data_IF_495753158784
#
_entry.id   IF_495753158784
#
_cell.length_a   1.000
_cell.length_b   1.000
_cell.length_c   1.000
_cell.angle_alpha   90.00
_cell.angle_beta   90.00
_cell.angle_gamma   90.00
#
_symmetry.space_group_name_H-M   'P 1'
#
loop_
_entity.id
_entity.type
_entity.pdbx_description
1 polymer ?
#
# COMPACT_ATOMS: atom_id res chain seq x y z
N UNK A 1 8.31 -13.57 6.65
CA UNK A 1 7.04 -13.34 7.17
C UNK A 1 5.60 -12.37 6.19
N UNK A 2 5.78 -11.65 6.38
CA UNK A 2 4.74 -10.67 5.67
C UNK A 2 4.56 -10.70 4.24
N UNK A 3 5.96 -11.18 3.36
CA UNK A 3 5.71 -11.26 2.08
C UNK A 3 5.34 -12.76 1.85
N UNK A 4 5.54 -13.65 2.51
CA UNK A 4 4.86 -14.89 2.37
C UNK A 4 3.09 -14.65 2.16
N UNK A 5 2.62 -14.11 2.99
CA UNK A 5 1.05 -13.37 3.08
C UNK A 5 1.15 -11.93 2.65
N UNK A 6 1.20 -11.83 1.92
CA UNK A 6 1.22 -10.02 0.88
C UNK A 6 -0.77 -10.33 0.65
N UNK A 7 -0.69 -11.33 -0.02
CA UNK A 7 -2.10 -11.34 -0.29
C UNK A 7 -3.36 -10.84 0.85
N UNK A 8 -2.65 -11.69 1.95
CA UNK A 8 -4.07 -11.96 2.58
C UNK A 8 -3.85 -10.15 3.83
N UNK A 9 -2.56 -9.84 3.60
CA UNK A 9 -2.27 -8.71 4.92
C UNK A 9 -1.96 -7.41 3.73
N UNK A 10 -2.31 -7.21 2.75
CA UNK A 10 -1.83 -6.09 1.67
C UNK A 10 -2.51 -6.09 0.77
N UNK A 11 -3.41 -7.09 0.35
CA UNK A 11 -4.15 -7.19 -1.15
C UNK A 11 -3.05 -7.44 -2.22
N UNK A 12 -1.84 -7.40 -2.17
CA UNK A 12 -0.61 -7.68 -3.15
C UNK A 12 -0.56 -8.68 -3.58
N UNK A 13 -0.32 -9.18 -4.79
CA UNK A 13 0.09 -10.34 -4.94
C UNK A 13 1.96 -10.20 -5.59
N UNK A 14 2.17 -11.35 -5.33
CA UNK A 14 3.76 -11.25 -5.45
C UNK A 14 4.32 -11.35 -6.35
N UNK A 15 5.39 -10.57 -7.16
CA UNK A 15 5.96 -10.44 -8.45
C UNK A 15 7.35 -11.37 -8.04
N UNK A 16 8.22 -10.56 -7.40
CA UNK A 16 9.57 -10.64 -7.04
C UNK A 16 10.09 -10.16 -6.38
N UNK A 17 11.12 -10.57 -5.50
CA UNK A 17 11.77 -10.47 -4.22
C UNK A 17 13.77 -10.28 -4.70
N UNK A 18 14.03 -9.10 -3.89
CA UNK A 18 15.34 -9.12 -3.70
C UNK A 18 15.87 -8.44 -5.43
N UNK A 19 15.13 -8.05 -5.44
CA UNK A 19 15.15 -7.14 -7.64
C UNK A 19 16.05 -6.12 -7.73
N UNK A 20 17.18 -6.69 -8.52
CA UNK A 20 18.23 -5.99 -8.40
C UNK A 20 17.58 -4.61 -9.63
N UNK A 21 17.89 -3.62 -9.32
CA UNK A 21 17.91 -2.23 -10.16
C UNK A 21 19.16 -2.19 -11.17
N UNK A 22 19.55 -3.13 -11.24
CA UNK A 22 20.77 -2.84 -12.51
C UNK A 22 22.05 -2.17 -12.25
N UNK A 23 22.89 -2.36 -12.92
CA UNK A 23 24.19 -0.89 -12.48
C UNK A 23 23.98 0.56 -12.40
N UNK A 24 23.48 0.93 -13.27
CA UNK A 24 22.78 1.97 -12.81
C UNK A 24 23.02 2.59 -11.83
N UNK A 25 21.25 2.19 -11.11
CA UNK A 25 21.00 2.42 -9.84
C UNK A 25 21.90 1.66 -8.68
N UNK A 26 21.63 0.57 -8.90
CA UNK A 26 22.84 -0.20 -8.05
C UNK A 26 22.03 -0.47 -6.87
N UNK A 27 21.12 -0.57 -6.80
CA UNK A 27 20.13 -0.72 -5.78
C UNK A 27 19.45 -1.98 -6.04
N UNK A 28 18.43 -2.62 -4.73
CA UNK A 28 18.22 -4.00 -4.83
C UNK A 28 16.37 -3.76 -3.87
N UNK A 29 15.38 -3.87 -4.72
CA UNK A 29 14.21 -3.85 -4.37
C UNK A 29 13.98 -4.87 -3.49
N UNK A 30 13.09 -4.47 -2.52
CA UNK A 30 12.63 -5.85 -1.37
C UNK A 30 11.98 -6.38 -1.99
N UNK A 31 10.69 -6.00 -2.08
CA UNK A 31 9.36 -6.68 -3.08
C UNK A 31 9.08 -6.12 -3.56
N UNK A 32 8.98 -6.48 -5.01
CA UNK A 32 7.65 -6.15 -6.06
C UNK A 32 6.56 -6.77 -6.15
N UNK A 33 5.15 -6.30 -6.62
CA UNK A 33 3.95 -6.97 -6.06
C UNK A 33 2.93 -6.26 -6.92
N UNK A 34 2.01 -6.31 -7.08
CA UNK A 34 0.93 -5.83 -8.35
C UNK A 34 -0.39 -5.96 -7.40
N UNK A 35 -1.27 -5.07 -6.94
CA UNK A 35 -2.46 -5.02 -6.08
C UNK A 35 -3.81 -5.04 -6.97
N UNK A 36 -4.67 -5.00 -5.95
CA UNK A 36 -5.55 -5.79 -7.15
C UNK A 36 -6.32 -4.81 -8.00
N UNK A 37 -6.15 -3.52 -8.29
CA UNK A 37 -6.58 -2.83 -9.49
C UNK A 37 -5.31 -3.30 -10.22
N UNK A 38 -4.27 -4.24 -10.46
CA UNK A 38 -3.42 -3.93 -11.24
C UNK A 38 -2.31 -3.12 -11.93
N UNK A 39 -2.32 -2.17 -9.99
CA UNK A 39 -0.93 -0.81 -9.97
C UNK A 39 0.41 -2.44 -9.69
N UNK A 40 1.47 -1.83 -10.30
CA UNK A 40 2.65 -2.15 -9.57
C UNK A 40 2.70 -1.54 -8.59
N UNK A 41 3.57 -2.16 -7.51
CA UNK A 41 3.17 -1.85 -6.28
C UNK A 41 4.67 -2.32 -5.71
N UNK A 42 5.77 -1.71 -4.92
CA UNK A 42 6.78 -1.94 -4.57
C UNK A 42 6.66 -2.09 -2.95
N UNK A 43 7.33 -2.82 -1.96
CA UNK A 43 7.38 -2.47 -0.82
C UNK A 43 8.49 -2.71 -0.03
N UNK A 44 8.88 -2.06 1.20
CA UNK A 44 10.48 -1.65 1.10
C UNK A 44 10.35 -1.95 2.63
N UNK A 45 11.05 -2.94 3.89
CA UNK A 45 10.71 -3.13 4.79
C UNK A 45 11.94 -2.49 5.54
N UNK A 46 11.81 -2.22 6.90
CA UNK A 46 12.76 -1.66 7.65
C UNK A 46 12.80 -1.76 9.26
N UNK A 47 13.51 -2.65 9.54
CA UNK A 47 13.43 -3.03 11.31
C UNK A 47 14.14 -1.87 12.05
N UNK A 48 14.48 -0.93 11.79
CA UNK A 48 14.97 0.46 12.50
C UNK A 48 13.92 1.64 12.05
N UNK A 49 14.16 2.23 12.96
CA UNK A 49 12.90 4.23 12.68
C UNK A 49 13.95 5.23 12.17
N UNK A 50 15.36 4.76 12.17
CA UNK A 50 16.64 5.55 11.83
C UNK A 50 16.19 5.36 9.52
N UNK A 51 16.22 4.17 9.01
CA UNK A 51 16.42 4.20 8.34
C UNK A 51 15.31 5.03 7.40
N UNK A 52 16.20 5.45 6.18
CA UNK A 52 15.81 6.46 5.43
C UNK A 52 15.12 5.38 3.68
N UNK A 53 13.71 4.44 4.50
CA UNK A 53 13.15 3.86 3.69
C UNK A 53 12.53 4.77 2.95
N UNK A 54 12.22 5.47 3.03
CA UNK A 54 10.53 6.79 2.07
C UNK A 54 11.66 6.60 0.69
N UNK A 55 12.70 7.53 1.18
CA UNK A 55 13.85 8.11 0.54
C UNK A 55 13.88 6.75 -0.98
N UNK A 56 14.58 5.82 -0.16
CA UNK A 56 14.83 4.03 -1.13
C UNK A 56 13.84 3.96 -1.62
N UNK A 57 12.39 4.03 -0.77
CA UNK A 57 11.24 3.60 -1.81
C UNK A 57 11.11 4.35 -2.84
N UNK A 58 10.82 5.94 -2.84
CA UNK A 58 11.05 6.50 -4.12
C UNK A 58 11.84 6.72 -5.33
N UNK A 59 13.36 5.80 -4.60
CA UNK A 59 13.93 6.03 -6.00
C UNK A 59 13.58 4.55 -6.39
N UNK A 60 13.11 3.47 -6.10
CA UNK A 60 13.05 2.70 -6.84
C UNK A 60 11.17 3.02 -7.20
N UNK A 61 10.70 3.48 -7.05
CA UNK A 61 9.77 3.63 -7.67
C UNK A 61 9.46 4.61 -8.63
N UNK A 62 11.03 5.80 -8.97
CA UNK A 62 11.41 6.11 -9.94
C UNK A 62 12.19 5.14 -11.39
N UNK A 63 12.75 4.25 -10.23
CA UNK A 63 13.28 2.89 -11.29
C UNK A 63 12.03 2.41 -11.99
N UNK A 64 11.40 1.88 -11.66
CA UNK A 64 10.37 0.94 -11.38
C UNK A 64 9.23 1.95 -12.88
N UNK A 65 9.24 3.65 -12.65
CA UNK A 65 8.50 4.61 -13.96
C UNK A 65 9.51 4.21 -14.88
N UNK A 66 10.84 3.92 -15.06
CA UNK A 66 11.72 3.70 -16.29
C UNK A 66 11.57 2.66 -16.79
N UNK A 67 11.37 1.80 -15.90
CA UNK A 67 11.62 0.20 -16.25
C UNK A 67 10.29 -0.67 -16.82
N UNK A 68 9.33 0.06 -17.26
CA UNK A 68 7.67 -0.35 -17.38
C UNK A 68 7.79 -1.72 -17.89
N UNK A 69 8.54 -2.10 -19.06
CA UNK A 69 8.45 -2.95 -19.99
C UNK A 69 8.98 -4.30 -19.40
N UNK A 70 10.48 -4.29 -18.62
CA UNK A 70 10.74 -4.51 -17.68
C UNK A 70 9.69 -5.36 -16.59
N UNK A 71 9.00 -4.48 -15.99
CA UNK A 71 8.35 -4.72 -14.75
C UNK A 71 6.89 -5.47 -15.85
N UNK A 72 6.42 -5.41 -16.62
CA UNK A 72 5.39 -6.07 -17.60
C UNK A 72 5.55 -7.35 -18.18
N UNK A 73 6.95 -7.76 -18.16
CA UNK A 73 7.59 -8.88 -18.55
C UNK A 73 7.98 -10.13 -17.30
N UNK A 74 8.14 -9.07 -16.01
CA UNK A 74 7.59 -9.98 -14.95
C UNK A 74 6.21 -10.60 -14.85
N UNK A 75 5.70 -10.01 -14.51
CA UNK A 75 4.05 -10.08 -14.64
C UNK A 75 3.58 -10.74 -15.55
N UNK A 76 4.01 -10.76 -16.44
CA UNK A 76 3.66 -12.24 -17.63
C UNK A 76 4.24 -13.44 -17.55
N UNK A 77 5.06 -13.24 -17.33
CA UNK A 77 6.29 -14.71 -16.77
C UNK A 77 5.21 -15.53 -15.52
N UNK A 78 4.92 -14.38 -14.77
CA UNK A 78 4.62 -14.97 -13.59
C UNK A 78 2.90 -15.26 -13.33
N UNK A 79 2.00 -14.66 -13.74
CA UNK A 79 0.39 -14.66 -14.09
C UNK A 79 0.00 -14.74 -15.63
N UNK A 80 0.64 -14.96 -16.32
CA UNK A 80 0.34 -15.14 -17.48
C UNK A 80 0.02 -13.32 -18.55
N UNK A 81 -0.23 -13.51 -20.39
CA UNK A 81 0.17 -12.21 -20.84
C UNK A 81 -1.76 -11.41 -20.88
N UNK A 82 -2.37 -12.34 -20.37
CA UNK A 82 -3.90 -11.34 -20.11
C UNK A 82 -3.81 -10.81 -18.50
N UNK A 83 -3.07 -10.77 -17.78
CA UNK A 83 -2.99 -10.32 -16.82
C UNK A 83 -1.91 -8.95 -16.75
N UNK A 84 -0.50 -8.89 -17.10
CA UNK A 84 0.20 -8.16 -17.96
C UNK A 84 -0.71 -7.09 -18.64
N UNK A 85 -1.65 -7.37 -19.56
CA UNK A 85 -2.03 -6.43 -20.42
C UNK A 85 -3.18 -5.74 -20.29
N UNK A 86 -3.57 -5.99 -18.49
CA UNK A 86 -4.60 -4.97 -17.64
C UNK A 86 -3.91 -4.44 -16.39
N UNK A 87 -2.03 -3.89 -16.41
CA UNK A 87 -1.49 -3.14 -16.03
C UNK A 87 -1.86 -1.76 -16.10
N UNK A 88 -1.79 -1.45 -14.67
CA UNK A 88 -2.33 0.24 -14.49
C UNK A 88 -0.83 0.55 -14.24
N UNK A 89 -0.56 2.12 -14.77
CA UNK A 89 0.41 3.01 -14.52
C UNK A 89 0.09 4.03 -14.18
N UNK A 90 -0.62 4.14 -13.66
CA UNK A 90 -1.35 5.70 -13.29
C UNK A 90 -1.28 5.35 -11.57
N UNK A 91 -1.32 4.80 -11.16
CA UNK A 91 -1.74 5.24 -9.50
C UNK A 91 -0.32 3.81 -8.76
N UNK A 92 0.95 3.66 -9.50
CA UNK A 92 1.82 2.74 -8.42
C UNK A 92 1.87 3.30 -7.37
N UNK A 93 2.27 2.29 -6.43
CA UNK A 93 2.53 2.38 -4.89
C UNK A 93 3.45 1.77 -4.47
N UNK A 94 3.99 2.90 -3.15
CA UNK A 94 4.81 2.19 -2.77
C UNK A 94 4.62 2.08 -1.58
N UNK A 95 4.80 1.07 -0.54
CA UNK A 95 4.58 0.66 0.93
C UNK A 95 5.83 0.18 1.90
N UNK A 96 6.02 1.63 2.21
CA UNK A 96 7.05 1.38 3.59
C UNK A 96 6.79 1.01 4.82
N UNK A 97 7.05 -0.77 5.26
CA UNK A 97 7.09 -1.29 5.82
C UNK A 97 7.96 -1.00 7.48
N UNK A 98 7.79 -0.56 8.49
CA UNK A 98 8.54 -0.46 9.57
C UNK A 98 8.59 -0.59 11.22
N UNK A 99 9.13 -0.61 11.83
CA UNK A 99 8.67 -0.60 13.28
C UNK A 99 8.35 0.12 14.07
N UNK A 100 8.18 1.36 13.52
CA UNK A 100 7.99 2.73 13.64
C UNK A 100 8.48 3.56 13.15
N UNK A 101 7.82 5.16 12.79
CA UNK A 101 7.47 6.27 11.64
C UNK A 101 7.82 7.41 12.20
N UNK A 102 8.63 8.08 12.17
CA UNK A 102 8.72 9.72 12.88
C UNK A 102 7.80 10.72 12.50
N UNK A 103 7.17 11.82 13.24
CA UNK A 103 6.11 12.50 12.95
C UNK A 103 7.21 13.26 11.76
N UNK A 104 8.22 12.93 11.62
CA UNK A 104 8.92 14.00 10.29
C UNK A 104 8.79 12.97 9.11
N UNK A 105 9.17 11.74 9.09
CA UNK A 105 8.25 10.75 8.12
C UNK A 105 6.37 10.85 7.71
N UNK A 106 6.21 11.32 8.64
CA UNK A 106 4.40 11.22 8.36
C UNK A 106 4.60 12.84 7.59
N UNK A 107 4.82 13.53 7.63
CA UNK A 107 4.94 15.01 7.17
C UNK A 107 5.40 14.78 5.78
N UNK A 108 6.88 14.24 5.90
CA UNK A 108 6.94 14.04 4.63
C UNK A 108 6.61 13.84 3.45
N UNK A 109 5.70 12.56 3.44
CA UNK A 109 5.23 11.89 2.68
C UNK A 109 3.65 12.74 2.07
N UNK A 110 3.33 13.26 2.99
CA UNK A 110 1.84 14.71 2.67
C UNK A 110 2.86 15.68 1.82
N UNK A 111 3.99 16.14 1.68
CA UNK A 111 4.49 16.60 0.14
C UNK A 111 5.03 16.05 -1.25
N UNK A 112 4.64 15.23 -0.86
CA UNK A 112 5.12 14.39 -2.14
C UNK A 112 4.07 13.87 -2.72
N UNK A 113 3.71 14.16 -4.21
CA UNK A 113 2.51 13.71 -5.01
C UNK A 113 2.76 12.45 -5.77
N UNK A 114 2.83 10.99 -4.87
CA UNK A 114 2.65 9.71 -4.84
C UNK A 114 1.62 8.80 -4.05
N UNK A 115 1.63 7.78 -4.85
CA UNK A 115 0.91 6.78 -3.57
C UNK A 115 1.74 6.04 -2.75
N UNK A 116 1.69 6.27 -1.56
CA UNK A 116 2.66 6.11 -0.55
C UNK A 116 2.30 5.46 0.82
N UNK A 117 1.96 4.71 1.38
CA UNK A 117 1.51 4.06 2.49
C UNK A 117 3.11 3.55 3.69
N UNK A 118 2.87 4.10 4.49
CA UNK A 118 3.66 4.05 5.81
C UNK A 118 2.63 2.87 6.68
N UNK A 119 3.23 2.00 6.96
CA UNK A 119 2.61 0.64 7.83
C UNK A 119 3.75 0.27 8.88
N UNK A 120 2.92 0.51 9.84
CA UNK A 120 4.32 0.02 11.19
C UNK A 120 3.54 -1.66 11.32
N UNK A 121 4.39 -2.27 12.19
CA UNK A 121 4.22 -3.86 12.37
C UNK A 121 5.05 -3.58 13.69
N UNK A 122 3.82 -4.53 14.44
CA UNK A 122 4.40 -4.98 15.57
C UNK A 122 4.07 -6.60 15.95
N UNK A 123 5.01 -7.15 16.81
CA UNK A 123 4.89 -8.18 17.25
C UNK A 123 4.64 -8.58 18.61
N UNK A 124 3.81 -9.43 19.19
CA UNK A 124 3.12 -9.54 19.84
C UNK A 124 3.62 -11.20 20.48
N UNK A 125 4.78 -11.43 21.13
CA UNK A 125 5.41 -12.45 20.99
C UNK A 125 5.57 -13.31 20.10
N UNK A 126 6.16 -14.29 19.73
CA UNK A 126 5.87 -15.14 18.73
C UNK A 126 5.28 -15.61 17.43
N UNK A 127 3.76 -15.31 17.66
CA UNK A 127 2.81 -15.57 17.46
C UNK A 127 1.59 -14.70 17.18
N UNK A 128 1.69 -13.39 16.90
CA UNK A 128 0.65 -12.29 16.32
C UNK A 128 1.44 -11.05 16.28
N UNK A 129 1.50 -11.13 15.09
CA UNK A 129 1.97 -9.86 13.99
C UNK A 129 0.60 -8.68 13.65
N UNK A 130 0.49 -7.25 14.50
CA UNK A 130 -0.15 -6.27 13.85
C UNK A 130 0.60 -5.33 12.90
N UNK A 131 -0.43 -5.45 11.81
CA UNK A 131 0.15 -4.65 10.74
C UNK A 131 -0.74 -3.12 10.92
N UNK A 132 -0.44 -1.83 11.08
CA UNK A 132 -0.93 -0.75 11.78
C UNK A 132 -0.56 0.55 10.56
N UNK A 133 -1.99 1.32 9.54
CA UNK A 133 -2.00 1.74 8.81
C UNK A 133 -1.53 3.10 9.72
N UNK A 134 -0.39 3.57 9.27
CA UNK A 134 0.07 5.13 10.18
C UNK A 134 -0.37 6.24 9.25
N UNK A 135 -0.26 6.26 8.30
CA UNK A 135 -0.54 6.93 7.15
C UNK A 135 -0.44 6.87 5.79
N UNK A 136 -1.42 7.38 4.60
CA UNK A 136 -1.93 7.57 3.37
C UNK A 136 -1.79 8.30 2.58
N UNK A 137 -0.96 8.81 1.62
CA UNK A 137 -1.07 9.66 0.44
C UNK A 137 -1.15 9.21 -0.69
N UNK A 138 -2.57 9.44 -1.60
CA UNK A 138 -2.63 9.90 -2.90
C UNK A 138 -1.89 10.53 -3.54
N UNK A 139 -1.74 10.30 -4.75
CA UNK A 139 -1.12 11.46 -5.79
C UNK A 139 -2.85 12.16 -6.38
N UNK A 140 -2.60 13.21 -6.37
CA UNK A 140 -3.35 14.03 -7.15
C UNK A 140 -3.67 13.26 -8.74
N UNK A 141 -4.70 13.54 -9.44
CA UNK A 141 -4.96 12.67 -10.50
C UNK A 141 -3.98 13.62 -11.28
N UNK A 142 -3.49 13.12 -12.55
CA UNK A 142 -2.36 14.03 -13.34
C UNK A 142 -3.70 14.13 -14.39
N UNK A 143 -4.02 15.60 -14.66
CA UNK A 143 -4.99 16.44 -15.72
C UNK A 143 -4.19 16.25 -17.11
N UNK A 144 -3.97 15.16 -17.35
CA UNK A 144 -3.52 14.93 -18.92
C UNK A 144 -5.09 15.15 -19.63
N UNK A 145 -5.29 16.40 -19.94
CA UNK A 145 -6.09 16.26 -20.76
C UNK A 145 -6.28 16.02 -22.45
N UNK A 146 -5.72 14.92 -22.81
CA UNK A 146 -5.89 14.07 -23.84
C UNK A 146 -5.31 12.47 -23.71
N UNK A 147 -6.87 11.27 -23.03
CA UNK A 147 -6.39 10.31 -23.54
C UNK A 147 -7.53 9.45 -22.19
N UNK A 148 -8.29 9.15 -22.90
CA UNK A 148 -9.63 8.58 -22.02
C UNK A 148 -9.43 7.35 -22.13
N UNK A 149 -8.91 7.23 -20.50
CA UNK A 149 -8.86 6.14 -19.60
C UNK A 149 -8.58 5.88 -18.63
N UNK A 150 -9.85 6.67 -18.13
CA UNK A 150 -10.15 6.59 -15.87
C UNK A 150 -10.47 5.23 -15.94
N UNK A 151 -8.75 5.33 -15.35
CA UNK A 151 -9.23 4.20 -14.20
C UNK A 151 -10.32 4.35 -12.93
N UNK A 152 -10.86 3.69 -12.82
CA UNK A 152 -11.83 3.84 -11.29
C UNK A 152 -10.86 4.42 -9.74
N UNK A 153 -10.76 5.44 -10.11
CA UNK A 153 -9.80 5.64 -8.99
C UNK A 153 -9.88 5.25 -7.90
N UNK A 154 -8.90 4.75 -6.90
CA UNK A 154 -8.67 4.58 -5.64
C UNK A 154 -9.96 5.26 -5.10
N UNK A 155 -11.13 4.65 -4.36
CA UNK A 155 -12.45 5.28 -3.93
C UNK A 155 -12.00 6.00 -2.84
N UNK A 156 -11.83 7.39 -3.09
CA UNK A 156 -11.41 7.93 -1.83
C UNK A 156 -12.73 7.66 -0.60
N UNK A 157 -12.80 6.91 0.56
CA UNK A 157 -13.80 7.07 1.21
C UNK A 157 -13.29 7.95 2.40
N UNK A 158 -14.24 8.92 2.58
CA UNK A 158 -13.92 9.74 3.09
C UNK A 158 -14.73 10.31 4.49
N UNK A 159 -15.76 9.21 4.44
CA UNK A 159 -16.26 8.60 5.76
C UNK A 159 -16.09 7.61 6.10
N UNK A 160 -16.62 7.09 7.55
CA UNK A 160 -16.80 5.92 7.80
C UNK A 160 -18.20 5.42 7.58
N UNK A 161 -19.44 6.69 7.18
CA UNK A 161 -20.36 6.69 6.84
C UNK A 161 -20.69 6.30 5.59
N UNK A 162 -19.67 6.51 4.47
CA UNK A 162 -20.01 6.30 3.07
C UNK A 162 -19.07 4.88 2.94
N UNK A 163 -18.54 4.00 3.83
CA UNK A 163 -18.06 2.70 4.37
C UNK A 163 -19.41 2.06 4.47
N UNK A 164 -19.53 2.66 5.59
CA UNK A 164 -21.02 1.43 5.94
C UNK A 164 -22.16 1.70 5.32
N UNK A 165 -22.62 2.99 4.12
CA UNK A 165 -23.87 2.95 3.01
C UNK A 165 -23.35 2.02 2.37
N UNK A 166 -22.39 1.32 1.70
CA UNK A 166 -22.20 0.55 0.83
C UNK A 166 -21.93 -1.11 1.63
N UNK A 167 -21.69 -1.10 2.38
CA UNK A 167 -21.63 -2.63 3.26
C UNK A 167 -22.51 -3.39 3.16
N UNK A 168 -22.50 -4.51 3.09
CA UNK A 168 -23.25 -5.66 3.34
C UNK A 168 -23.97 -5.80 4.60
N UNK A 169 -25.23 -6.02 4.69
CA UNK A 169 -25.90 -5.61 5.84
C UNK A 169 -25.38 -6.65 7.36
N UNK A 170 -24.95 -7.83 6.82
CA UNK A 170 -24.01 -8.70 7.82
C UNK A 170 -22.93 -8.15 8.66
N UNK A 171 -21.97 -7.25 7.65
CA UNK A 171 -20.99 -6.73 8.03
C UNK A 171 -21.29 -5.18 8.88
N UNK A 172 -22.55 -4.76 8.81
CA UNK A 172 -22.86 -3.60 9.33
C UNK A 172 -23.81 -3.78 10.18
N UNK A 173 -24.41 -5.30 10.54
CA UNK A 173 -24.37 -5.58 11.74
C UNK A 173 -23.57 -6.33 13.02
N UNK A 174 -22.42 -6.50 11.86
CA UNK A 174 -21.14 -6.64 12.80
C UNK A 174 -20.16 -5.58 13.66
N UNK A 175 -20.31 -4.40 12.62
CA UNK A 175 -19.63 -3.71 12.65
C UNK A 175 -20.18 -3.14 14.27
N UNK A 176 -21.73 -2.66 13.91
CA UNK A 176 -22.68 -2.06 14.91
C UNK A 176 -22.19 -2.79 16.68
N UNK A 177 -22.42 -4.44 16.37
CA UNK A 177 -22.02 -4.71 17.59
C UNK A 177 -20.88 -5.07 17.90
N UNK A 178 -19.98 -5.02 17.05
CA UNK A 178 -18.30 -4.34 17.85
C UNK A 178 -17.97 -3.34 18.33
N UNK A 179 -18.67 -1.71 17.85
CA UNK A 179 -19.05 -1.09 18.36
C UNK A 179 -19.73 -0.41 19.78
N UNK A 180 -20.70 -1.31 19.60
CA UNK A 180 -21.79 -1.08 21.07
C UNK A 180 -20.59 -1.98 22.15
N UNK A 181 -19.32 -2.87 21.91
CA UNK A 181 -19.14 -3.92 22.83
C UNK A 181 -18.11 -3.16 23.28
N UNK A 182 -17.41 -1.94 22.19
CA UNK A 182 -16.30 -1.35 22.78
C UNK A 182 -16.53 -0.12 23.54
N UNK A 183 -17.52 0.45 23.14
CA UNK A 183 -18.18 1.75 23.76
C UNK A 183 -18.85 0.86 25.28
N UNK A 184 -19.29 -0.25 25.49
CA UNK A 184 -19.29 -0.39 26.99
C UNK A 184 -18.24 -1.09 27.76
N UNK A 185 -17.33 -1.13 27.19
CA UNK A 185 -15.76 -1.09 27.76
C UNK A 185 -15.42 -0.28 29.40
N UNK A 186 -15.74 0.83 28.29
CA UNK A 186 -14.93 2.24 29.21
C UNK A 186 -16.28 3.58 28.78
N UNK A 187 -16.38 4.04 29.93
CA UNK A 187 -17.09 5.49 29.32
C UNK A 187 -16.20 6.68 28.64
N UNK A 188 -15.23 6.54 28.63
CA UNK A 188 -14.29 7.44 28.22
C UNK A 188 -13.69 6.66 26.56
N UNK A 189 -13.85 5.86 26.02
CA UNK A 189 -13.94 5.39 24.72
C UNK A 189 -14.42 6.02 23.89
N UNK A 190 -13.59 6.99 23.01
CA UNK A 190 -14.02 7.44 21.76
C UNK A 190 -13.25 6.85 20.30
N UNK A 191 -14.25 6.55 19.37
CA UNK A 191 -14.30 5.86 18.24
C UNK A 191 -13.80 6.76 17.44
N UNK A 192 -12.33 7.04 17.02
CA UNK A 192 -11.84 8.30 16.02
C UNK A 192 -11.90 7.33 14.20
N UNK A 193 -12.70 8.15 13.14
CA UNK A 193 -12.86 7.62 12.12
C UNK A 193 -11.44 8.02 11.38
N UNK A 194 -10.72 7.04 10.76
CA UNK A 194 -9.12 7.29 10.42
C UNK A 194 -9.43 8.18 8.93
#
# INVERSE_FOLDING_TARGET
LIEKHLETFLKVRFVASEYSTGKTHAGRIDTLGLDENFCPTIIEYKRNSNANVINQGLFYLDWLMDHKAEFELLVQKQFGHVTAAKLDWSAPRLLCIAEDFTRYDVHAIQQINRNIELVRYILFGDDLILLDLVNVVSADPIDDTEGNDTCPGRKQYTTQEEYLARAEPKLKELFEAVRDFIQGLDDDVQIKPL
#
